data_IF_437770902468
#
_entry.id   IF_437770902468
#
_cell.length_a   1.000
_cell.length_b   1.000
_cell.length_c   1.000
_cell.angle_alpha   90.00
_cell.angle_beta   90.00
_cell.angle_gamma   90.00
#
_symmetry.space_group_name_H-M   'P 1'
#
loop_
_entity.id
_entity.type
_entity.pdbx_description
1 polymer ?
#
# COMPACT_ATOMS: atom_id res chain seq x y z
N UNK A 1 15.27 25.26 36.51
CA UNK A 1 16.26 25.11 35.67
C UNK A 1 16.24 23.85 34.58
N UNK A 2 15.94 22.82 35.05
CA UNK A 2 15.34 21.90 33.70
C UNK A 2 14.42 22.09 32.64
N UNK A 3 12.69 23.28 33.24
CA UNK A 3 11.84 23.22 33.04
C UNK A 3 12.07 24.26 32.04
N UNK A 4 12.64 25.02 32.27
CA UNK A 4 13.20 26.61 31.88
C UNK A 4 14.04 26.54 30.30
N UNK A 5 14.82 25.23 30.30
CA UNK A 5 15.54 25.13 28.99
C UNK A 5 14.75 23.94 28.11
N UNK A 6 13.62 23.19 28.49
CA UNK A 6 12.61 22.53 27.72
C UNK A 6 12.06 23.02 26.93
N UNK A 7 11.55 24.27 27.70
CA UNK A 7 10.43 25.47 26.96
C UNK A 7 11.66 26.69 26.35
N UNK A 8 12.56 26.65 26.30
CA UNK A 8 13.09 27.52 25.72
C UNK A 8 13.85 26.61 24.17
N UNK A 9 13.93 24.93 24.54
CA UNK A 9 14.28 24.40 22.96
C UNK A 9 12.78 24.22 22.32
N UNK A 10 11.06 23.94 22.88
CA UNK A 10 10.19 24.61 22.30
C UNK A 10 9.96 25.45 21.61
N UNK A 11 10.35 26.43 22.16
CA UNK A 11 10.30 27.73 21.78
C UNK A 11 10.97 28.04 20.37
N UNK A 12 12.33 27.22 20.70
CA UNK A 12 12.98 27.38 19.21
C UNK A 12 12.80 26.31 18.26
N UNK A 13 12.08 25.12 18.18
CA UNK A 13 11.52 24.48 17.23
C UNK A 13 10.47 24.86 17.03
N UNK A 14 9.08 25.64 17.55
CA UNK A 14 8.45 26.23 17.02
C UNK A 14 8.84 27.48 15.79
N UNK A 15 9.40 28.46 16.56
CA UNK A 15 10.25 29.46 15.89
C UNK A 15 10.80 28.83 14.47
N UNK A 16 11.68 27.48 14.06
CA UNK A 16 12.36 27.23 12.90
C UNK A 16 11.19 26.82 11.95
N UNK A 17 10.10 25.81 12.86
CA UNK A 17 9.40 25.42 11.94
C UNK A 17 7.93 26.36 11.27
N UNK A 18 7.57 27.70 12.09
CA UNK A 18 6.65 28.57 11.74
C UNK A 18 7.53 29.69 10.76
N UNK A 19 8.92 29.63 11.23
CA UNK A 19 9.84 30.52 10.21
C UNK A 19 10.34 30.17 8.78
N UNK A 20 9.76 29.17 8.20
CA UNK A 20 10.50 28.33 6.73
C UNK A 20 9.34 27.47 6.19
N UNK A 21 8.83 28.06 5.18
CA UNK A 21 7.70 27.15 4.55
C UNK A 21 8.02 25.97 4.09
N UNK A 22 9.27 25.64 4.05
CA UNK A 22 9.65 24.24 3.69
C UNK A 22 8.97 23.31 4.63
N UNK A 23 9.10 23.71 6.53
CA UNK A 23 8.37 23.00 7.38
C UNK A 23 7.33 22.42 7.27
N UNK A 24 6.31 23.66 6.52
CA UNK A 24 4.89 23.14 6.63
C UNK A 24 4.93 22.51 5.43
N UNK A 25 5.37 23.05 4.23
CA UNK A 25 5.27 21.83 2.61
C UNK A 25 5.34 20.80 3.31
N UNK A 26 6.59 20.42 3.63
CA UNK A 26 6.93 18.73 3.94
C UNK A 26 6.03 18.06 5.19
N UNK A 27 5.86 18.68 5.80
CA UNK A 27 5.16 18.16 7.13
C UNK A 27 3.96 18.22 6.82
N UNK A 28 3.15 19.36 6.12
CA UNK A 28 1.58 19.13 6.14
C UNK A 28 0.94 18.91 4.55
N UNK A 29 1.30 19.33 3.44
CA UNK A 29 0.93 19.81 2.86
C UNK A 29 1.34 19.07 1.16
N UNK A 30 2.58 17.99 1.24
CA UNK A 30 2.93 17.20 0.49
C UNK A 30 2.36 15.55 0.97
N UNK A 31 2.49 15.11 2.39
CA UNK A 31 1.92 14.18 3.23
C UNK A 31 0.10 14.17 2.59
N UNK A 32 -0.16 15.10 2.93
CA UNK A 32 -1.92 15.38 2.93
C UNK A 32 -2.10 15.19 1.45
N UNK A 33 -1.98 16.13 0.26
CA UNK A 33 -1.16 16.07 -1.06
C UNK A 33 -1.42 14.56 -1.85
N UNK A 34 -0.77 13.99 -1.32
CA UNK A 34 -0.21 12.63 -1.68
C UNK A 34 -1.17 11.65 -1.28
N UNK A 35 -1.52 11.52 0.00
CA UNK A 35 -2.59 10.98 0.38
C UNK A 35 -4.14 11.17 -0.09
N UNK A 36 -4.41 12.14 -0.76
CA UNK A 36 -5.61 12.70 -1.25
C UNK A 36 -5.71 12.31 -2.44
N UNK A 37 -4.41 12.27 -3.12
CA UNK A 37 -4.30 11.27 -4.79
C UNK A 37 -4.07 10.21 -4.78
N UNK A 38 -3.72 9.32 -3.96
CA UNK A 38 -3.59 7.58 -3.50
C UNK A 38 -4.97 7.65 -3.50
N UNK A 39 -6.08 8.43 -2.56
CA UNK A 39 -7.30 8.00 -2.49
C UNK A 39 -8.16 8.16 -3.33
N UNK A 40 -7.97 9.41 -4.37
CA UNK A 40 -8.76 9.47 -5.30
C UNK A 40 -8.10 8.63 -6.81
N UNK A 41 -7.31 8.15 -6.50
CA UNK A 41 -6.69 6.99 -7.88
C UNK A 41 -7.16 6.18 -7.72
N UNK A 42 -7.33 5.69 -6.21
CA UNK A 42 -7.84 4.23 -5.62
C UNK A 42 -9.43 4.57 -5.71
N UNK A 43 -9.94 5.62 -6.06
CA UNK A 43 -11.43 5.42 -4.94
C UNK A 43 -12.54 4.27 -5.94
N UNK A 44 -12.38 4.09 -6.96
CA UNK A 44 -13.12 2.49 -7.27
C UNK A 44 -12.57 1.40 -7.32
N UNK A 45 -11.47 1.20 -6.33
CA UNK A 45 -10.95 -0.11 -5.47
C UNK A 45 -10.56 -1.03 -7.07
N UNK A 46 -10.79 -1.28 -7.37
CA UNK A 46 -10.14 -2.12 -8.45
C UNK A 46 -10.53 -1.50 -9.52
N UNK A 47 -9.45 -1.85 -11.00
CA UNK A 47 -10.18 -1.28 -12.28
C UNK A 47 -10.99 -2.37 -13.04
N UNK A 48 -11.99 -1.39 -13.51
CA UNK A 48 -13.03 -1.74 -13.99
C UNK A 48 -13.18 -1.70 -15.84
N UNK A 49 -13.63 -2.13 -16.59
CA UNK A 49 -13.77 -1.71 -17.83
C UNK A 49 -12.36 -2.14 -18.56
N UNK A 50 -11.43 -2.94 -18.34
CA UNK A 50 -10.66 -3.34 -18.83
C UNK A 50 -10.72 -3.72 -20.42
N UNK A 51 -9.83 -2.54 -21.08
CA UNK A 51 -9.99 -3.53 -22.51
C UNK A 51 -9.16 -4.55 -23.13
N UNK A 52 -10.60 -5.32 -23.81
CA UNK A 52 -10.29 -6.70 -24.12
C UNK A 52 -11.03 -7.03 -25.72
N UNK A 53 -10.53 -8.01 -26.46
CA UNK A 53 -10.94 -8.27 -27.86
C UNK A 53 -11.34 -9.39 -27.72
N UNK A 54 -11.91 -10.01 -28.43
CA UNK A 54 -12.97 -11.35 -28.94
C UNK A 54 -12.90 -11.81 -30.02
N UNK A 55 -11.90 -12.80 -30.11
CA UNK A 55 -12.01 -13.77 -31.82
C UNK A 55 -12.74 -14.75 -31.73
N UNK A 56 -14.07 -14.57 -32.61
CA UNK A 56 -15.12 -15.06 -32.69
C UNK A 56 -15.14 -15.88 -33.97
N UNK A 57 -14.55 -17.26 -34.02
CA UNK A 57 -14.90 -18.02 -35.43
C UNK A 57 -16.26 -18.85 -35.33
N UNK A 58 -16.85 -18.79 -34.45
CA UNK A 58 -18.46 -19.51 -34.32
C UNK A 58 -19.48 -18.62 -34.37
N UNK A 59 -19.93 -17.67 -34.96
CA UNK A 59 -20.68 -16.99 -35.29
C UNK A 59 -22.19 -17.89 -35.17
N UNK A 60 -22.82 -18.02 -33.79
CA UNK A 60 -23.96 -18.68 -33.78
C UNK A 60 -24.47 -17.66 -32.51
N UNK A 61 -25.74 -18.61 -32.38
CA UNK A 61 -26.90 -17.81 -31.49
C UNK A 61 -26.05 -18.13 -29.73
N UNK A 62 -25.39 -19.34 -29.44
CA UNK A 62 -24.35 -19.35 -28.64
C UNK A 62 -23.60 -18.97 -28.22
N UNK A 63 -22.99 -18.53 -29.25
CA UNK A 63 -21.41 -17.38 -28.89
C UNK A 63 -21.58 -16.16 -28.72
N UNK A 64 -22.95 -15.64 -29.55
CA UNK A 64 -23.54 -14.52 -29.38
C UNK A 64 -23.92 -13.77 -27.78
N UNK A 65 -24.16 -14.99 -26.97
CA UNK A 65 -24.90 -14.74 -25.69
C UNK A 65 -23.89 -14.66 -25.02
N UNK A 66 -22.73 -15.91 -25.15
CA UNK A 66 -21.35 -15.62 -24.12
C UNK A 66 -20.83 -14.21 -24.73
N UNK A 67 -20.65 -13.88 -25.59
CA UNK A 67 -19.99 -12.41 -26.25
C UNK A 67 -20.96 -11.76 -25.43
N UNK A 68 -22.19 -11.55 -25.12
CA UNK A 68 -23.06 -10.26 -24.50
C UNK A 68 -22.98 -10.47 -22.53
N UNK A 69 -22.54 -12.11 -22.23
CA UNK A 69 -22.31 -12.25 -20.87
C UNK A 69 -21.13 -11.71 -20.65
N UNK A 70 -19.88 -11.37 -21.76
CA UNK A 70 -18.78 -11.16 -21.30
C UNK A 70 -19.15 -9.45 -21.41
N UNK A 71 -19.40 -9.26 -22.37
CA UNK A 71 -19.75 -7.27 -22.63
C UNK A 71 -20.62 -6.72 -21.38
N UNK A 72 -21.45 -7.46 -20.42
CA UNK A 72 -21.71 -7.41 -18.92
C UNK A 72 -21.32 -7.60 -18.04
N UNK A 73 -20.64 -7.63 -17.91
CA UNK A 73 -19.19 -7.97 -16.93
C UNK A 73 -18.39 -6.58 -16.72
N UNK A 74 -19.05 -5.99 -15.58
CA UNK A 74 -17.95 -4.98 -14.94
C UNK A 74 -16.62 -4.53 -15.09
N UNK A 75 -16.19 -5.86 -15.03
CA UNK A 75 -14.23 -6.05 -15.10
C UNK A 75 -14.23 -6.14 -16.49
N UNK A 76 -14.74 -6.06 -17.30
CA UNK A 76 -14.44 -6.14 -19.05
C UNK A 76 -14.95 -4.98 -20.16
N UNK A 77 -14.44 -4.40 -20.62
CA UNK A 77 -14.81 -3.93 -21.83
C UNK A 77 -14.42 -4.39 -22.92
N UNK A 78 -15.25 -5.23 -23.74
CA UNK A 78 -14.90 -5.38 -25.35
C UNK A 78 -14.68 -4.43 -25.74
N UNK A 79 -13.78 -3.62 -26.09
CA UNK A 79 -13.26 -2.94 -27.47
C UNK A 79 -13.75 -3.51 -28.78
N UNK A 80 -13.21 -4.83 -29.11
CA UNK A 80 -13.94 -4.88 -30.64
C UNK A 80 -13.42 -6.81 -30.74
N UNK A 81 -15.16 -6.97 -31.83
CA UNK A 81 -14.75 -8.88 -31.83
C UNK A 81 -13.83 -8.49 -33.35
N UNK A 82 -12.44 -9.27 -33.29
CA UNK A 82 -12.16 -9.43 -34.16
C UNK A 82 -11.95 -10.63 -34.94
N UNK A 83 -11.58 -11.04 -36.26
CA UNK A 83 -11.58 -12.19 -36.96
C UNK A 83 -10.00 -13.13 -37.06
N UNK A 84 -9.00 -12.57 -36.36
CA UNK A 84 -8.28 -13.75 -36.01
C UNK A 84 -7.24 -13.14 -34.84
N UNK A 85 -6.63 -14.17 -34.52
CA UNK A 85 -5.16 -13.82 -33.22
C UNK A 85 -4.58 -13.29 -33.68
N UNK A 86 -4.32 -13.16 -34.71
CA UNK A 86 -2.98 -11.94 -35.09
C UNK A 86 -3.28 -10.60 -35.20
N UNK A 87 -4.79 -10.28 -35.21
CA UNK A 87 -5.27 -9.12 -35.24
C UNK A 87 -5.46 -8.47 -33.44
N UNK A 88 -6.10 -9.62 -33.37
CA UNK A 88 -5.98 -9.67 -31.55
C UNK A 88 -4.40 -9.47 -30.83
N UNK A 89 -3.52 -9.93 -31.07
CA UNK A 89 -2.21 -9.81 -30.85
C UNK A 89 -1.81 -8.54 -30.94
N UNK A 90 -2.37 -7.89 -32.44
CA UNK A 90 -1.27 -6.46 -32.84
C UNK A 90 -1.90 -5.89 -31.93
N UNK A 91 -3.14 -5.82 -31.58
CA UNK A 91 -4.26 -4.86 -30.42
C UNK A 91 -3.47 -4.90 -29.56
N UNK A 92 -2.55 -5.71 -28.60
CA UNK A 92 -1.76 -6.02 -27.53
C UNK A 92 -0.66 -5.53 -27.43
N UNK A 93 -0.21 -5.17 -29.05
CA UNK A 93 1.00 -4.89 -29.17
C UNK A 93 1.10 -3.33 -29.09
N UNK A 94 0.28 -2.91 -29.88
CA UNK A 94 -0.17 -1.36 -29.87
C UNK A 94 -0.95 -0.44 -28.29
N UNK A 95 -1.31 -1.39 -27.34
CA UNK A 95 -1.33 -1.50 -26.42
C UNK A 95 -2.71 -0.92 -25.87
N UNK A 96 -3.62 -1.34 -26.69
CA UNK A 96 -5.14 -0.57 -26.90
C UNK A 96 -6.14 -2.09 -25.70
N UNK A 97 -5.65 -3.72 -26.16
CA UNK A 97 -6.37 -4.16 -25.05
C UNK A 97 -5.16 -4.92 -23.95
N UNK A 98 -5.61 -5.21 -23.18
CA UNK A 98 -4.80 -6.11 -22.26
C UNK A 98 -4.70 -7.62 -21.75
N UNK A 99 -5.59 -8.05 -22.96
CA UNK A 99 -6.15 -9.56 -23.03
C UNK A 99 -7.28 -9.87 -24.45
N UNK A 100 -7.05 -10.86 -24.59
CA UNK A 100 -8.32 -11.43 -26.05
C UNK A 100 -9.25 -12.81 -25.74
N UNK A 101 -9.85 -13.29 -25.69
CA UNK A 101 -10.88 -14.29 -25.65
C UNK A 101 -11.11 -14.48 -27.26
N UNK A 102 -10.63 -16.04 -27.18
CA UNK A 102 -11.06 -16.81 -28.58
C UNK A 102 -11.90 -18.17 -28.56
N UNK A 103 -13.23 -17.91 -29.24
CA UNK A 103 -14.06 -19.06 -29.56
C UNK A 103 -13.73 -19.74 -30.85
N UNK A 104 -13.62 -20.91 -30.38
CA UNK A 104 -12.84 -21.73 -31.79
C UNK A 104 -13.99 -22.17 -32.97
N UNK A 105 -13.34 -22.48 -34.21
CA UNK A 105 -14.39 -22.86 -35.14
C UNK A 105 -15.37 -23.74 -34.39
N UNK A 106 -16.49 -23.95 -35.02
CA UNK A 106 -17.43 -25.62 -34.52
C UNK A 106 -17.47 -25.86 -33.10
N UNK A 107 -17.49 -24.21 -31.87
CA UNK A 107 -17.89 -24.46 -30.81
C UNK A 107 -18.77 -25.13 -30.10
N UNK A 108 -19.96 -24.21 -30.98
CA UNK A 108 -21.18 -24.75 -30.44
C UNK A 108 -21.76 -26.31 -30.85
N UNK A 109 -21.25 -27.18 -32.36
CA UNK A 109 -21.45 -28.26 -32.98
C UNK A 109 -21.07 -28.86 -31.70
N UNK A 110 -19.54 -29.10 -31.53
CA UNK A 110 -18.78 -30.00 -30.55
C UNK A 110 -19.46 -29.66 -29.38
N UNK A 111 -19.61 -28.58 -28.58
CA UNK A 111 -20.08 -28.59 -27.36
C UNK A 111 -21.36 -29.74 -27.28
N UNK A 112 -22.52 -29.35 -28.17
CA UNK A 112 -23.83 -30.19 -28.30
C UNK A 112 -23.39 -31.43 -28.51
N UNK A 113 -22.39 -31.74 -29.32
CA UNK A 113 -22.11 -33.33 -29.51
C UNK A 113 -21.42 -33.87 -28.20
N UNK A 114 -20.98 -33.41 -26.82
CA UNK A 114 -20.30 -34.05 -26.22
C UNK A 114 -19.15 -34.06 -26.25
N UNK A 115 -18.44 -33.33 -27.28
CA UNK A 115 -17.29 -33.21 -27.64
C UNK A 115 -16.87 -31.85 -26.89
N UNK A 116 -15.55 -31.41 -25.48
CA UNK A 116 -15.34 -30.66 -24.96
C UNK A 116 -14.37 -29.59 -25.81
N UNK A 117 -15.11 -28.50 -26.39
CA UNK A 117 -14.48 -27.55 -27.69
C UNK A 117 -13.40 -26.50 -26.74
N UNK A 118 -12.23 -26.29 -26.86
CA UNK A 118 -10.97 -25.50 -26.35
C UNK A 118 -11.44 -24.00 -26.43
N UNK A 119 -11.88 -23.22 -25.26
CA UNK A 119 -11.87 -22.00 -25.43
C UNK A 119 -10.36 -21.46 -24.19
N UNK A 120 -9.82 -21.00 -25.66
CA UNK A 120 -8.65 -20.21 -25.21
C UNK A 120 -8.69 -18.28 -24.66
N UNK A 121 -7.81 -18.01 -24.09
CA UNK A 121 -7.88 -16.47 -23.64
C UNK A 121 -6.36 -16.39 -23.13
N UNK A 122 -5.88 -15.00 -23.96
CA UNK A 122 -3.97 -15.19 -23.68
C UNK A 122 -4.96 -13.17 -22.95
N UNK A 123 -4.10 -13.44 -22.12
CA UNK A 123 -3.84 -11.77 -21.43
C UNK A 123 -1.89 -11.14 -21.24
N UNK A 124 -2.18 -9.87 -21.50
CA UNK A 124 -0.55 -9.33 -20.85
C UNK A 124 -0.58 -9.02 -20.17
N UNK A 125 0.16 -10.12 -19.06
CA UNK A 125 0.93 -9.81 -17.76
C UNK A 125 2.34 -9.28 -18.00
N UNK A 126 2.58 -8.68 -18.37
CA UNK A 126 3.55 -7.60 -17.91
C UNK A 126 2.66 -6.12 -17.26
N UNK A 127 1.60 -6.13 -17.36
CA UNK A 127 0.70 -5.19 -16.51
C UNK A 127 -0.02 -6.25 -15.49
N UNK A 128 0.39 -6.43 -14.57
CA UNK A 128 0.21 -7.59 -13.80
C UNK A 128 -1.18 -7.63 -13.05
N UNK A 129 -2.06 -6.41 -12.95
CA UNK A 129 -3.47 -5.86 -12.28
C UNK A 129 -4.27 -6.36 -13.56
N UNK A 130 -4.63 -5.44 -14.30
CA UNK A 130 -5.22 -6.08 -15.18
C UNK A 130 -5.28 -6.90 -15.74
N UNK A 131 -4.17 -7.33 -15.96
CA UNK A 131 -3.69 -9.11 -16.34
C UNK A 131 -5.00 -10.46 -15.55
N UNK A 132 -4.38 -9.99 -14.29
CA UNK A 132 -5.47 -11.11 -13.45
C UNK A 132 -6.04 -11.28 -13.21
N UNK A 133 -6.89 -9.58 -12.84
CA UNK A 133 -8.70 -9.60 -13.34
C UNK A 133 -9.34 -9.89 -14.23
N UNK A 134 -8.85 -9.69 -15.25
CA UNK A 134 -8.87 -10.28 -17.15
C UNK A 134 -9.25 -11.85 -16.81
N UNK A 135 -7.93 -12.25 -16.21
CA UNK A 135 -8.09 -13.81 -16.17
C UNK A 135 -8.89 -14.23 -15.24
N UNK A 136 -9.21 -13.97 -14.39
CA UNK A 136 -10.36 -14.10 -13.41
C UNK A 136 -11.95 -13.82 -14.15
N UNK A 137 -11.50 -13.08 -14.24
CA UNK A 137 -13.29 -12.53 -15.27
C UNK A 137 -13.68 -13.77 -16.57
N UNK A 138 -12.97 -14.09 -17.52
CA UNK A 138 -12.87 -14.49 -18.49
C UNK A 138 -12.75 -16.03 -18.05
N UNK A 139 -11.97 -16.28 -17.04
CA UNK A 139 -12.23 -17.40 -16.33
C UNK A 139 -13.68 -18.34 -15.82
N UNK A 140 -14.34 -17.21 -15.21
CA UNK A 140 -15.74 -17.06 -14.19
C UNK A 140 -16.21 -17.51 -15.38
N UNK A 141 -16.36 -16.68 -16.74
CA UNK A 141 -16.66 -16.35 -17.50
C UNK A 141 -17.32 -17.58 -18.51
N UNK A 142 -15.95 -18.50 -18.59
CA UNK A 142 -15.80 -19.61 -19.28
C UNK A 142 -16.62 -20.53 -18.75
N UNK A 143 -16.14 -20.82 -17.37
CA UNK A 143 -17.25 -21.73 -16.49
C UNK A 143 -18.49 -21.78 -16.57
N UNK A 144 -19.26 -20.57 -16.59
CA UNK A 144 -20.50 -20.24 -16.34
C UNK A 144 -20.97 -20.55 -17.56
N UNK A 145 -20.67 -20.39 -18.99
CA UNK A 145 -20.71 -20.78 -20.64
C UNK A 145 -20.92 -22.04 -20.29
N UNK A 146 -20.19 -22.46 -20.28
CA UNK A 146 -19.95 -24.45 -20.13
C UNK A 146 -20.83 -24.69 -19.42
N UNK A 147 -20.93 -24.27 -17.82
CA UNK A 147 -22.32 -24.98 -16.97
C UNK A 147 -23.57 -25.05 -18.27
N UNK A 148 -23.57 -23.54 -18.56
CA UNK A 148 -24.85 -23.22 -19.13
C UNK A 148 -25.45 -23.96 -20.18
N UNK A 149 -24.05 -24.45 -21.11
CA UNK A 149 -24.50 -25.67 -22.66
C UNK A 149 -24.34 -26.87 -21.93
N UNK A 150 -24.23 -27.27 -20.76
CA UNK A 150 -24.31 -28.66 -20.26
C UNK A 150 -25.62 -28.59 -20.01
N UNK A 151 -25.99 -28.19 -18.91
CA UNK A 151 -27.24 -28.19 -18.23
C UNK A 151 -28.28 -28.03 -19.59
N UNK A 152 -27.89 -26.89 -20.83
CA UNK A 152 -29.40 -27.22 -22.04
C UNK A 152 -29.13 -28.19 -22.20
N UNK A 153 -28.03 -28.85 -22.62
CA UNK A 153 -28.06 -30.25 -23.15
C UNK A 153 -28.55 -31.67 -22.16
N UNK A 154 -28.63 -31.82 -21.28
CA UNK A 154 -29.10 -32.66 -20.54
C UNK A 154 -30.70 -32.14 -20.28
N UNK A 155 -31.10 -31.03 -20.06
CA UNK A 155 -32.49 -30.95 -20.20
C UNK A 155 -32.70 -31.10 -21.60
N UNK A 156 -32.15 -30.60 -22.71
CA UNK A 156 -33.02 -31.06 -23.76
C UNK A 156 -33.01 -32.49 -24.48
N UNK A 157 -32.43 -33.38 -23.51
CA UNK A 157 -32.11 -34.61 -24.22
C UNK A 157 -33.16 -36.12 -23.12
N UNK A 158 -33.41 -34.93 -22.53
CA UNK A 158 -33.93 -35.76 -21.27
C UNK A 158 -33.20 -36.52 -20.57
N UNK A 159 -32.29 -36.48 -20.31
CA UNK A 159 -31.51 -36.90 -19.38
C UNK A 159 -31.52 -36.42 -18.07
N UNK A 160 -31.72 -34.90 -17.51
CA UNK A 160 -32.21 -35.23 -16.16
C UNK A 160 -33.09 -33.26 -16.18
N UNK A 161 -34.06 -33.38 -14.88
CA UNK A 161 -34.47 -32.45 -14.56
C UNK A 161 -33.49 -31.09 -14.84
N UNK A 162 -34.59 -29.86 -14.83
CA UNK A 162 -33.58 -28.80 -14.79
C UNK A 162 -32.64 -28.87 -13.21
N UNK A 163 -33.44 -28.77 -11.74
CA UNK A 163 -32.56 -29.11 -10.89
C UNK A 163 -31.95 -30.63 -10.89
N UNK A 164 -32.14 -31.31 -11.48
CA UNK A 164 -31.17 -32.88 -11.36
C UNK A 164 -29.38 -32.02 -12.48
N UNK A 165 -30.28 -31.30 -13.34
CA UNK A 165 -28.65 -30.86 -14.39
C UNK A 165 -27.91 -30.05 -13.28
N UNK A 166 -28.86 -29.04 -12.68
CA UNK A 166 -27.82 -28.25 -11.43
C UNK A 166 -27.37 -28.94 -10.47
N UNK A 167 -27.91 -29.98 -9.97
CA UNK A 167 -26.98 -30.39 -9.43
C UNK A 167 -25.67 -31.48 -9.58
N UNK A 168 -25.96 -31.77 -10.79
CA UNK A 168 -25.22 -32.78 -11.59
C UNK A 168 -24.03 -31.50 -12.15
N UNK A 169 -23.87 -30.28 -12.33
CA UNK A 169 -23.37 -29.87 -12.97
C UNK A 169 -22.28 -29.01 -12.17
N UNK A 170 -23.15 -29.11 -10.28
CA UNK A 170 -22.17 -28.04 -9.26
C UNK A 170 -22.73 -29.01 -8.13
N UNK A 171 -21.99 -30.28 -8.36
CA UNK A 171 -22.07 -31.37 -6.83
C UNK A 171 -21.80 -30.75 -5.44
N UNK A 172 -20.60 -30.20 -5.43
CA UNK A 172 -20.29 -29.16 -4.59
C UNK A 172 -20.74 -27.50 -4.77
N UNK A 173 -21.36 -27.36 -3.92
CA UNK A 173 -21.53 -25.81 -3.51
C UNK A 173 -20.05 -24.92 -2.88
N UNK A 174 -19.25 -24.27 -3.80
CA UNK A 174 -18.35 -23.80 -3.19
C UNK A 174 -19.02 -22.45 -2.31
N UNK A 175 -18.87 -22.26 -0.94
CA UNK A 175 -19.36 -21.16 -0.02
C UNK A 175 -17.92 -20.22 -0.06
N UNK A 176 -17.45 -19.37 -0.59
CA UNK A 176 -16.29 -17.99 -0.10
C UNK A 176 -16.46 -16.99 0.83
N UNK A 177 -15.86 -16.76 1.23
CA UNK A 177 -16.19 -15.68 2.70
C UNK A 177 -14.74 -14.84 2.92
N UNK A 178 -14.64 -13.97 1.83
CA UNK A 178 -13.52 -13.13 1.90
C UNK A 178 -13.45 -12.53 3.15
N UNK A 179 -12.14 -12.42 3.94
CA UNK A 179 -12.33 -11.86 5.34
C UNK A 179 -11.84 -10.34 4.79
N UNK A 180 -12.23 -9.31 6.00
CA UNK A 180 -11.37 -7.86 5.82
C UNK A 180 -11.29 -7.30 4.28
N UNK A 181 -11.88 -7.56 3.54
CA UNK A 181 -11.76 -7.10 2.06
C UNK A 181 -12.79 -7.94 1.17
N UNK A 182 -13.67 -8.04 1.31
CA UNK A 182 -14.68 -8.51 0.44
C UNK A 182 -15.04 -8.38 -0.62
N UNK A 183 -14.78 -7.21 -1.24
CA UNK A 183 -14.69 -6.75 -2.37
C UNK A 183 -13.48 -6.48 -3.21
N UNK A 184 -12.17 -7.31 -2.85
CA UNK A 184 -10.75 -6.85 -2.77
C UNK A 184 -10.48 -5.59 -3.49
N UNK A 185 -10.86 -5.08 -2.90
CA UNK A 185 -10.52 -2.99 -2.66
C UNK A 185 -9.38 -3.03 -2.85
N UNK A 186 -8.65 -2.17 -3.80
CA UNK A 186 -7.01 -2.31 -3.45
C UNK A 186 -6.94 -1.03 -2.65
N UNK A 187 -7.78 0.00 -3.07
CA UNK A 187 -8.02 1.02 -2.08
C UNK A 187 -7.59 1.10 -0.90
N UNK A 188 -8.50 -0.33 -0.14
CA UNK A 188 -8.10 -0.37 1.32
C UNK A 188 -6.56 -1.32 1.54
N UNK A 189 -5.86 -2.28 0.20
CA UNK A 189 -4.77 -2.57 0.62
C UNK A 189 -3.50 -1.73 0.30
N UNK A 190 -3.91 -0.64 -0.73
CA UNK A 190 -2.47 0.12 -0.82
C UNK A 190 -2.31 1.03 -0.23
N UNK A 191 -3.46 1.93 -0.08
CA UNK A 191 -3.57 3.48 0.95
C UNK A 191 -3.09 2.77 2.07
N UNK A 192 -3.96 1.57 3.11
CA UNK A 192 -3.46 1.38 4.56
C UNK A 192 -1.68 1.11 4.29
N UNK A 193 -1.21 0.69 3.60
CA UNK A 193 0.75 0.98 2.88
C UNK A 193 1.07 1.93 3.09
N UNK A 194 1.12 2.36 1.50
CA UNK A 194 1.92 3.25 1.17
C UNK A 194 1.43 5.07 2.16
N UNK A 195 0.13 5.45 2.18
CA UNK A 195 0.27 6.65 3.27
C UNK A 195 1.14 6.35 4.80
N UNK A 196 0.72 5.58 5.41
CA UNK A 196 1.74 5.50 5.83
C UNK A 196 3.29 5.49 5.74
N UNK A 197 3.68 4.71 4.53
CA UNK A 197 5.12 4.92 4.34
C UNK A 197 5.68 5.94 3.49
N UNK A 198 4.69 7.17 3.24
CA UNK A 198 4.93 7.73 2.67
C UNK A 198 5.08 9.48 4.11
N UNK A 199 4.51 8.86 4.58
CA UNK A 199 4.46 10.01 6.40
C UNK A 199 5.73 9.85 7.11
N UNK A 200 6.18 8.42 6.94
CA UNK A 200 7.21 8.05 7.28
C UNK A 200 8.66 8.49 6.68
N UNK A 201 8.71 8.47 4.98
CA UNK A 201 9.34 9.24 4.76
C UNK A 201 9.25 10.54 4.50
N UNK A 202 8.71 11.74 5.00
CA UNK A 202 8.32 12.84 5.58
C UNK A 202 9.33 12.84 6.91
N UNK A 203 8.56 12.05 7.87
CA UNK A 203 9.25 12.05 9.37
C UNK A 203 11.03 11.90 8.89
N UNK A 204 11.40 11.29 8.57
CA UNK A 204 12.70 10.74 8.49
C UNK A 204 13.91 11.69 7.77
N UNK A 205 12.70 12.48 6.56
CA UNK A 205 13.82 13.39 5.95
C UNK A 205 13.51 15.15 6.78
N UNK A 206 12.49 15.53 7.24
CA UNK A 206 12.34 16.79 7.73
C UNK A 206 12.99 16.70 9.17
N UNK A 207 12.84 15.22 9.83
CA UNK A 207 13.76 14.97 11.40
C UNK A 207 14.96 15.41 11.24
N UNK A 208 15.64 14.51 10.21
CA UNK A 208 17.03 14.66 9.93
C UNK A 208 17.65 15.89 9.51
N UNK A 209 16.58 16.78 8.85
CA UNK A 209 17.24 18.12 8.08
C UNK A 209 16.95 18.56 9.46
N UNK A 210 16.24 19.06 9.98
CA UNK A 210 15.89 19.91 11.17
C UNK A 210 17.32 20.00 12.30
N UNK A 211 17.44 18.92 12.18
CA UNK A 211 18.64 18.63 13.11
C UNK A 211 20.02 19.00 12.47
N UNK A 212 20.93 18.96 11.48
CA UNK A 212 21.50 19.36 10.69
C UNK A 212 21.52 20.75 10.21
N UNK A 213 20.51 21.27 10.21
CA UNK A 213 20.18 22.56 10.03
C UNK A 213 20.72 23.56 10.88
N UNK A 214 21.11 22.93 12.29
CA UNK A 214 21.47 23.84 13.22
C UNK A 214 23.15 23.90 12.98
N UNK A 215 23.60 22.76 12.69
CA UNK A 215 24.90 22.93 11.83
C UNK A 215 25.12 23.09 10.89
N UNK A 216 24.18 23.62 9.82
CA UNK A 216 24.59 24.49 8.63
C UNK A 216 24.44 25.82 8.94
N UNK A 217 23.80 26.18 9.76
CA UNK A 217 23.51 27.37 10.03
C UNK A 217 24.51 27.98 11.36
N UNK A 218 25.27 27.06 11.68
CA UNK A 218 26.29 27.73 12.60
C UNK A 218 25.22 27.69 14.13
N UNK A 219 24.54 27.01 14.15
CA UNK A 219 23.35 27.64 15.46
C UNK A 219 23.33 26.83 16.45
N UNK A 220 23.65 25.15 16.16
CA UNK A 220 23.90 24.66 17.07
C UNK A 220 24.42 24.67 18.52
N UNK A 221 25.86 25.33 18.51
CA UNK A 221 26.51 25.83 19.82
C UNK A 221 25.42 26.05 21.06
N UNK A 222 24.37 27.72 20.29
CA UNK A 222 23.38 27.98 20.91
C UNK A 222 22.26 27.50 21.28
N UNK A 223 22.04 26.17 20.48
CA UNK A 223 20.91 25.32 20.45
C UNK A 223 20.79 24.54 21.66
N UNK A 224 22.56 23.68 21.84
CA UNK A 224 23.03 23.33 23.46
C UNK A 224 22.77 24.11 24.70
N UNK A 225 23.14 25.38 24.33
CA UNK A 225 23.10 26.61 25.85
C UNK A 225 21.63 26.77 26.23
N UNK A 226 20.75 27.04 24.89
CA UNK A 226 19.32 27.08 25.41
C UNK A 226 18.75 25.99 26.04
N UNK A 227 19.56 24.63 25.83
CA UNK A 227 18.83 23.57 26.69
C UNK A 227 19.60 22.99 27.80
N UNK A 228 20.42 24.23 28.19
CA UNK A 228 21.32 23.90 29.88
C UNK A 228 22.36 23.01 29.41
N UNK A 229 22.74 22.75 28.12
CA UNK A 229 24.21 21.79 28.10
C UNK A 229 23.15 20.51 27.56
N UNK A 230 22.29 20.23 27.86
CA UNK A 230 21.44 18.73 27.99
C UNK A 230 21.06 18.46 26.49
N UNK A 231 21.60 17.36 25.59
CA UNK A 231 21.17 17.28 24.15
C UNK A 231 20.19 16.40 24.60
N UNK A 232 19.43 16.11 25.26
CA UNK A 232 18.48 14.86 25.83
C UNK A 232 17.00 16.14 25.40
N UNK A 233 17.51 17.29 26.33
CA UNK A 233 16.12 18.60 26.11
C UNK A 233 16.19 18.98 25.27
N UNK A 234 17.52 19.20 24.27
CA UNK A 234 17.98 20.04 23.37
C UNK A 234 16.93 19.68 22.21
N UNK A 235 16.67 17.98 22.09
CA UNK A 235 16.71 17.08 21.04
C UNK A 235 14.89 16.79 21.16
N UNK A 236 14.57 16.50 22.61
CA UNK A 236 12.86 16.14 22.83
C UNK A 236 12.30 18.09 22.72
N UNK A 237 12.76 19.12 23.11
CA UNK A 237 12.22 20.29 23.06
C UNK A 237 12.00 20.83 21.63
N UNK A 238 13.24 20.50 20.52
CA UNK A 238 13.07 20.52 19.00
C UNK A 238 12.30 19.96 18.10
N UNK A 239 12.14 18.12 18.84
CA UNK A 239 10.92 17.45 17.96
C UNK A 239 9.47 17.77 18.73
N UNK A 240 9.65 17.89 19.56
CA UNK A 240 8.27 17.75 20.36
C UNK A 240 6.57 18.45 19.02
N UNK A 241 7.07 19.62 18.76
CA UNK A 241 6.31 20.60 17.80
C UNK A 241 6.14 19.74 16.05
N UNK A 242 7.11 19.12 15.95
CA UNK A 242 7.78 18.21 14.82
C UNK A 242 6.43 16.89 14.59
N UNK A 243 6.42 16.38 16.10
CA UNK A 243 5.75 15.44 16.52
C UNK A 243 3.91 15.51 16.98
N UNK A 244 3.90 17.03 17.43
CA UNK A 244 2.45 17.33 17.04
C UNK A 244 1.94 17.43 15.93
N UNK A 245 3.01 18.37 14.92
CA UNK A 245 2.35 18.49 13.37
C UNK A 245 2.50 16.80 12.79
N UNK A 246 3.57 16.50 12.71
CA UNK A 246 2.88 14.74 12.19
C UNK A 246 1.79 13.88 12.73
N UNK A 247 1.58 13.78 14.09
CA UNK A 247 0.90 13.02 14.76
C UNK A 247 -0.49 13.77 14.09
N UNK A 248 -1.03 14.88 14.05
CA UNK A 248 -2.07 15.51 13.70
C UNK A 248 -2.58 14.99 11.82
N UNK A 249 -1.04 15.17 10.95
CA UNK A 249 -1.65 14.60 9.67
C UNK A 249 -1.70 13.41 9.61
N UNK A 250 -1.64 12.84 10.45
CA UNK A 250 -1.27 11.29 10.54
C UNK A 250 -2.63 10.86 10.95
N UNK A 251 -3.29 11.18 12.18
CA UNK A 251 -4.78 11.15 12.72
C UNK A 251 -5.75 11.45 11.61
N UNK A 252 -5.28 12.68 11.02
CA UNK A 252 -6.28 13.10 9.80
C UNK A 252 -6.15 12.54 8.48
N UNK A 253 -4.83 11.59 8.18
CA UNK A 253 -5.32 10.93 7.39
C UNK A 253 -5.99 9.41 7.74
N UNK A 254 -5.77 8.86 8.97
CA UNK A 254 -6.78 7.66 9.47
C UNK A 254 -8.10 8.37 9.49
N UNK A 255 -8.15 9.62 10.10
CA UNK A 255 -9.59 9.44 9.80
C UNK A 255 -10.27 9.84 8.38
N UNK A 256 -9.71 10.11 7.42
CA UNK A 256 -10.10 10.23 6.20
C UNK A 256 -10.14 8.88 5.41
N UNK A 257 -9.49 7.86 5.88
CA UNK A 257 -9.52 6.20 5.32
C UNK A 257 -10.52 5.60 6.34
N UNK A 258 -10.80 5.61 7.50
CA UNK A 258 -11.88 4.60 8.44
C UNK A 258 -13.13 5.51 8.60
N UNK A 259 -12.97 6.74 8.40
CA UNK A 259 -13.96 7.75 8.98
C UNK A 259 -14.44 7.80 7.68
N UNK A 260 -14.01 8.72 6.86
CA UNK A 260 -14.62 9.04 5.46
C UNK A 260 -14.76 8.12 3.83
N UNK A 261 -13.88 7.36 4.42
CA UNK A 261 -13.52 6.28 2.78
C UNK A 261 -14.42 4.82 3.63
N UNK A 262 -14.40 4.57 4.50
CA UNK A 262 -14.84 3.78 5.88
C UNK A 262 -14.29 2.63 5.25
N UNK A 263 -13.05 2.40 5.45
CA UNK A 263 -12.18 1.50 5.65
C UNK A 263 -12.60 0.56 6.79
N UNK A 264 -12.33 -1.00 7.03
CA UNK A 264 -12.45 -1.61 8.26
C UNK A 264 -11.48 -1.04 9.19
N UNK A 265 -12.33 -1.26 10.59
CA UNK A 265 -11.79 -0.43 11.50
C UNK A 265 -11.75 -1.66 12.52
N UNK A 266 -11.46 -3.03 12.85
CA UNK A 266 -11.66 -3.89 14.08
C UNK A 266 -11.08 -3.71 15.66
N UNK A 267 -10.65 -2.36 15.69
CA UNK A 267 -9.92 -1.93 16.93
C UNK A 267 -10.65 -0.37 17.95
N UNK A 268 -10.63 -0.37 18.88
CA UNK A 268 -10.71 0.84 18.96
C UNK A 268 -10.38 2.46 18.26
N UNK A 269 -10.77 3.54 18.21
CA UNK A 269 -10.40 4.44 17.32
C UNK A 269 -9.40 5.23 17.67
N UNK A 270 -9.03 5.23 19.19
CA UNK A 270 -7.96 5.67 20.54
C UNK A 270 -6.84 4.63 19.96
N UNK A 271 -6.94 3.27 20.20
CA UNK A 271 -5.72 2.63 20.14
C UNK A 271 -5.16 2.49 18.32
N UNK A 272 -5.90 2.85 17.54
CA UNK A 272 -4.99 3.49 16.03
C UNK A 272 -4.78 4.74 16.34
N UNK A 273 -4.85 5.78 16.75
CA UNK A 273 -4.42 7.24 17.21
C UNK A 273 -3.05 6.65 17.89
N UNK A 274 -3.44 6.14 19.14
CA UNK A 274 -1.88 5.67 20.09
C UNK A 274 -0.88 5.01 19.15
N UNK A 275 -1.19 3.89 18.33
CA UNK A 275 -0.22 3.35 17.56
C UNK A 275 0.43 4.56 16.18
N UNK A 276 -0.93 5.17 16.21
CA UNK A 276 -0.13 5.95 15.11
C UNK A 276 0.98 7.35 15.93
N UNK A 277 0.45 7.83 17.08
CA UNK A 277 1.65 8.70 17.74
C UNK A 277 3.05 7.75 17.76
N UNK A 278 2.85 6.45 18.18
CA UNK A 278 4.17 5.89 18.47
C UNK A 278 5.07 5.29 17.14
N UNK A 279 4.02 5.32 15.83
CA UNK A 279 4.81 5.07 14.42
C UNK A 279 5.56 6.59 14.14
N UNK A 280 5.16 7.96 14.37
CA UNK A 280 5.69 9.03 14.27
C UNK A 280 7.17 8.98 15.16
N UNK A 281 7.19 8.44 16.72
CA UNK A 281 8.13 9.06 17.40
C UNK A 281 9.12 7.75 16.92
N UNK A 282 8.32 6.48 16.88
CA UNK A 282 9.60 5.73 16.04
C UNK A 282 10.35 5.95 15.27
N UNK A 283 10.09 6.88 13.99
CA UNK A 283 10.17 7.11 12.80
C UNK A 283 10.94 8.29 13.47
N UNK A 284 11.01 9.40 14.02
CA UNK A 284 11.61 10.36 14.61
C UNK A 284 13.06 9.95 15.26
N UNK A 285 12.73 8.77 16.21
CA UNK A 285 14.14 8.09 16.59
C UNK A 285 14.79 7.71 15.94
N UNK A 286 14.45 7.03 14.96
CA UNK A 286 15.13 6.30 13.19
C UNK A 286 15.85 7.33 13.19
N UNK A 287 14.94 8.40 12.68
CA UNK A 287 16.04 9.88 11.96
C UNK A 287 17.21 10.34 12.78
N UNK A 288 16.86 10.39 14.27
CA UNK A 288 17.95 10.97 15.29
C UNK A 288 18.82 10.20 15.28
N UNK A 289 18.70 8.68 15.34
CA UNK A 289 19.75 7.42 14.88
C UNK A 289 20.15 7.79 13.89
N UNK A 290 19.66 7.43 12.48
CA UNK A 290 20.47 7.77 11.02
C UNK A 290 21.57 8.95 11.18
N UNK A 291 20.84 10.34 12.14
CA UNK A 291 21.73 11.71 11.71
C UNK A 291 22.67 11.86 13.17
N UNK A 292 22.63 10.82 13.92
CA UNK A 292 24.08 10.65 14.74
C UNK A 292 25.08 9.62 14.20
N UNK A 293 24.93 9.13 13.14
CA UNK A 293 25.50 8.11 12.74
C UNK A 293 26.38 8.46 11.40
N UNK A 294 25.60 9.53 10.49
CA UNK A 294 26.21 10.38 9.32
C UNK A 294 27.03 11.55 9.66
N UNK A 295 28.29 11.43 9.06
CA UNK A 295 29.17 12.88 9.08
C UNK A 295 28.54 14.06 8.73
N UNK A 296 27.60 14.31 7.82
CA UNK A 296 26.96 15.43 7.31
C UNK A 296 25.57 15.44 6.74
N UNK A 297 24.79 16.43 6.79
CA UNK A 297 23.54 16.56 6.40
C UNK A 297 22.89 15.60 4.76
N UNK A 298 23.99 15.62 4.01
CA UNK A 298 24.28 15.14 2.68
C UNK A 298 23.53 13.40 2.66
N UNK A 299 24.34 12.74 3.46
CA UNK A 299 24.38 11.57 3.63
C UNK A 299 23.36 11.26 4.71
N UNK A 300 23.27 11.80 5.68
CA UNK A 300 22.26 11.80 6.53
C UNK A 300 20.68 12.19 5.62
N UNK A 301 20.58 12.39 4.98
CA UNK A 301 19.28 12.75 4.09
C UNK A 301 18.63 11.61 3.19
N UNK A 302 20.88 11.28 2.19
CA UNK A 302 20.49 9.90 1.86
C UNK A 302 19.63 9.04 1.94
N UNK A 303 20.51 8.53 3.20
CA UNK A 303 20.07 7.37 3.81
C UNK A 303 18.68 7.52 4.21
N UNK A 304 18.24 8.36 4.88
CA UNK A 304 16.63 8.89 5.23
C UNK A 304 15.84 8.43 3.72
N UNK A 305 16.10 9.00 2.92
CA UNK A 305 15.17 8.94 1.78
C UNK A 305 15.40 7.32 1.43
N UNK A 306 17.00 6.96 1.14
CA UNK A 306 16.92 5.15 1.16
C UNK A 306 15.87 4.50 2.01
N UNK A 307 16.34 4.51 3.44
CA UNK A 307 15.08 3.63 4.15
C UNK A 307 13.49 4.12 3.84
N UNK A 308 13.40 5.48 3.44
CA UNK A 308 12.05 5.95 3.44
C UNK A 308 11.28 4.83 2.31
N UNK A 309 12.52 4.91 0.98
CA UNK A 309 12.02 4.36 -0.13
C UNK A 309 11.88 2.75 0.17
N UNK A 310 13.08 2.58 0.88
CA UNK A 310 12.58 1.06 0.77
C UNK A 310 11.37 0.45 1.68
N UNK A 311 10.88 1.57 2.66
CA UNK A 311 9.98 1.23 3.29
C UNK A 311 8.33 0.80 2.36
N UNK A 312 8.50 1.23 0.98
CA UNK A 312 7.53 0.94 0.13
C UNK A 312 7.58 -0.04 -0.76
N UNK A 313 9.20 -0.96 -0.42
CA UNK A 313 9.62 -2.23 -1.04
C UNK A 313 9.16 -3.32 -0.66
N UNK A 314 10.36 -3.01 0.91
CA UNK A 314 10.51 -4.11 1.49
C UNK A 314 9.93 -4.40 2.73
N UNK A 315 9.06 -3.38 3.09
CA UNK A 315 7.91 -3.26 4.31
C UNK A 315 7.14 -4.48 4.76
N UNK A 316 7.18 -5.40 3.77
CA UNK A 316 6.85 -6.62 3.95
C UNK A 316 5.00 -6.37 4.04
N UNK A 317 4.43 -5.16 3.63
CA UNK A 317 3.15 -5.29 2.84
C UNK A 317 2.87 -5.50 1.39
N UNK A 318 4.14 -5.25 0.44
CA UNK A 318 3.44 -5.88 -0.88
C UNK A 318 4.33 -7.04 -1.24
N UNK A 319 4.81 -7.74 -0.67
CA UNK A 319 5.95 -9.20 -0.67
C UNK A 319 5.79 -10.00 0.76
N UNK A 320 5.48 -10.72 0.64
CA UNK A 320 5.45 -11.96 1.94
C UNK A 320 7.05 -12.22 2.40
N UNK A 321 7.15 -11.81 3.86
CA UNK A 321 8.90 -11.60 4.02
C UNK A 321 9.58 -13.21 4.12
N UNK A 322 8.71 -14.09 4.32
CA UNK A 322 9.39 -15.40 4.04
C UNK A 322 9.76 -16.44 2.31
N UNK A 323 9.00 -15.31 1.72
CA UNK A 323 9.20 -15.53 0.54
C UNK A 323 10.45 -14.28 -0.10
N UNK A 324 10.94 -13.85 0.80
CA UNK A 324 11.99 -12.72 0.61
C UNK A 324 13.36 -13.40 0.41
N UNK A 325 14.50 -13.40 -0.61
CA UNK A 325 15.82 -13.97 -0.26
C UNK A 325 16.24 -13.22 1.21
N UNK A 326 16.67 -14.26 2.43
CA UNK A 326 17.35 -13.72 3.66
C UNK A 326 18.14 -12.73 3.91
N UNK A 327 18.78 -12.26 3.01
CA UNK A 327 19.68 -11.13 2.74
C UNK A 327 18.89 -9.24 2.61
N UNK A 328 17.41 -10.08 1.47
CA UNK A 328 16.88 -8.94 1.87
C UNK A 328 15.97 -8.69 2.97
N UNK A 329 15.77 -9.85 3.39
CA UNK A 329 14.67 -9.88 4.95
C UNK A 329 15.21 -9.24 5.78
N UNK A 330 16.47 -8.84 5.99
CA UNK A 330 16.77 -8.69 6.86
C UNK A 330 16.78 -6.94 7.33
N UNK A 331 16.81 -6.53 5.72
CA UNK A 331 16.88 -4.99 5.73
C UNK A 331 15.00 -4.74 6.82
N UNK A 332 14.04 -5.84 6.36
CA UNK A 332 12.52 -4.94 6.54
C UNK A 332 12.51 -5.28 8.07
N UNK A 333 13.38 -5.89 8.84
CA UNK A 333 13.55 -5.53 10.43
C UNK A 333 13.78 -4.47 10.91
N UNK A 334 14.93 -3.60 9.98
CA UNK A 334 15.43 -2.57 10.36
C UNK A 334 14.42 -1.09 10.32
N UNK A 335 13.20 -1.75 9.40
CA UNK A 335 12.24 -0.70 9.10
C UNK A 335 10.70 -0.23 10.37
N UNK A 336 11.07 0.64 11.02
CA UNK A 336 9.79 0.88 11.80
C UNK A 336 8.76 0.87 10.79
N UNK A 337 8.08 1.11 9.94
CA UNK A 337 7.07 1.23 9.34
C UNK A 337 6.63 -0.39 9.20
N UNK A 338 7.10 -1.19 9.11
CA UNK A 338 7.09 -2.69 9.08
C UNK A 338 6.27 -3.05 10.43
N UNK A 339 7.04 -2.67 11.77
CA UNK A 339 5.86 -2.83 13.08
C UNK A 339 4.72 -2.25 13.13
N UNK A 340 5.04 -1.27 12.71
CA UNK A 340 3.01 -0.19 12.28
C UNK A 340 2.52 -1.43 11.37
N UNK A 341 2.55 -1.62 10.48
CA UNK A 341 1.78 -2.47 9.35
C UNK A 341 1.61 -3.75 9.61
N UNK A 342 2.47 -3.95 10.71
CA UNK A 342 2.14 -5.96 11.30
C UNK A 342 1.19 -5.32 12.64
N UNK A 343 0.96 -4.59 13.52
CA UNK A 343 -0.03 -3.96 14.32
C UNK A 343 -1.32 -3.37 13.59
N UNK A 344 -1.37 -3.09 12.51
CA UNK A 344 -2.71 -2.76 11.34
C UNK A 344 -2.71 -4.19 11.10
N UNK A 345 -2.86 -5.04 10.55
CA UNK A 345 -3.00 -5.78 10.36
C UNK A 345 -3.25 -7.16 11.11
N UNK A 346 -2.36 -7.04 12.58
CA UNK A 346 -3.32 -7.83 13.58
C UNK A 346 -4.78 -6.86 14.20
N UNK A 347 -4.39 -5.73 14.85
CA UNK A 347 -5.69 -5.14 15.24
C UNK A 347 -6.41 -3.91 14.84
N UNK A 348 -5.87 -3.69 13.66
CA UNK A 348 -7.27 -2.52 12.86
C UNK A 348 -8.05 -3.62 11.83
N UNK A 349 -7.07 -5.21 10.94
CA UNK A 349 -8.15 -5.85 10.21
C UNK A 349 -8.21 -7.20 10.92
N UNK A 350 -7.64 -7.45 12.03
CA UNK A 350 -7.77 -8.66 12.60
C UNK A 350 -8.34 -8.82 13.78
N UNK A 351 -8.97 -7.09 14.74
CA UNK A 351 -9.16 -7.27 15.67
C UNK A 351 -8.54 -7.97 16.88
N UNK A 352 -7.42 -8.95 17.07
CA UNK A 352 -6.53 -9.21 17.51
C UNK A 352 -6.69 -8.10 18.75
N UNK A 353 -6.68 -8.67 20.50
CA UNK A 353 -5.62 -8.65 21.35
C UNK A 353 -4.43 -8.27 21.41
N UNK A 354 -4.01 -6.64 21.77
CA UNK A 354 -2.95 -6.02 22.18
C UNK A 354 -1.80 -7.19 22.42
N UNK A 355 -1.66 -8.70 23.32
CA UNK A 355 -0.89 -9.24 23.70
C UNK A 355 -0.17 -9.70 22.54
N UNK A 356 -0.92 -10.19 21.41
CA UNK A 356 -0.31 -10.75 19.76
C UNK A 356 0.74 -9.51 19.25
N UNK A 357 0.35 -8.61 19.19
CA UNK A 357 0.88 -7.45 18.50
C UNK A 357 2.25 -6.75 19.65
N UNK A 358 2.59 -7.02 20.85
CA UNK A 358 3.18 -6.76 21.89
C UNK A 358 4.63 -6.51 21.51
N UNK A 359 5.23 -7.31 20.77
CA UNK A 359 6.47 -7.25 20.53
C UNK A 359 6.43 -6.01 19.29
N UNK A 360 5.72 -6.09 18.22
CA UNK A 360 5.81 -5.16 17.59
C UNK A 360 5.59 -3.62 18.02
N UNK A 361 5.18 -3.34 19.14
CA UNK A 361 5.39 -2.50 20.16
C UNK A 361 6.32 -2.38 20.84
N UNK A 362 7.13 -3.18 21.21
CA UNK A 362 8.05 -3.16 21.74
C UNK A 362 9.15 -2.53 20.67
N UNK A 363 9.27 -2.96 19.56
CA UNK A 363 9.84 -2.71 18.71
C UNK A 363 9.82 -1.54 18.28
N UNK A 364 9.03 -0.66 18.16
CA UNK A 364 8.67 0.74 18.25
C UNK A 364 8.91 1.65 18.95
N UNK A 365 8.78 0.85 20.65
CA UNK A 365 9.47 1.62 21.21
C UNK A 365 11.10 1.66 21.60
N UNK A 366 11.46 0.32 21.07
CA UNK A 366 13.16 0.13 20.88
C UNK A 366 13.35 1.13 20.20
N UNK A 367 13.11 1.52 18.69
CA UNK A 367 13.13 2.50 17.88
C UNK A 367 13.24 3.89 18.19
N UNK A 368 11.79 4.20 19.15
CA UNK A 368 12.13 5.08 19.48
C UNK A 368 13.21 5.95 21.06
N UNK A 369 13.76 4.67 21.20
CA UNK A 369 14.71 4.95 22.05
C UNK A 369 16.16 5.10 21.45
N UNK A 370 16.66 4.85 20.05
CA UNK A 370 17.36 4.90 19.33
C UNK A 370 18.27 6.08 19.87
N UNK A 371 17.73 7.38 20.09
CA UNK A 371 18.56 8.84 19.70
C UNK A 371 19.64 8.47 21.26
N UNK A 372 18.89 7.77 21.57
CA UNK A 372 20.07 7.58 23.26
C UNK A 372 21.66 7.33 23.28
N UNK A 373 21.67 6.29 22.35
CA UNK A 373 22.45 5.53 21.68
C UNK A 373 23.47 6.53 21.20
N UNK A 374 22.73 7.84 20.57
CA UNK A 374 24.02 8.78 19.55
C UNK A 374 24.07 10.25 19.88
N UNK A 375 23.36 10.09 20.91
CA UNK A 375 23.08 11.53 21.98
C UNK A 375 24.40 12.28 22.45
N UNK A 376 25.39 11.38 22.78
CA UNK A 376 26.88 12.01 23.00
C UNK A 376 27.41 12.41 21.74
N UNK A 377 27.37 11.79 20.68
CA UNK A 377 28.04 11.87 19.41
C UNK A 377 27.54 13.16 18.64
N UNK A 378 26.12 13.33 18.76
CA UNK A 378 25.47 14.42 18.25
C UNK A 378 25.74 15.80 19.21
N UNK A 379 25.47 15.63 20.46
CA UNK A 379 26.37 16.77 21.55
C UNK A 379 27.10 17.13 20.60
N UNK A 380 28.67 16.75 20.95
CA UNK A 380 29.91 16.58 20.42
C UNK A 380 30.10 17.54 18.87
N UNK A 381 29.40 17.04 17.97
CA UNK A 381 29.11 17.68 16.52
C UNK A 381 28.40 19.07 16.56
N UNK A 382 27.43 18.96 17.84
CA UNK A 382 26.45 20.49 18.21
C UNK A 382 27.67 21.11 18.24
N UNK A 383 28.56 21.08 19.09
CA UNK A 383 29.37 21.94 20.33
C UNK A 383 30.85 22.15 18.99
N UNK A 384 30.94 21.56 18.18
CA UNK A 384 31.88 21.77 17.09
C UNK A 384 31.69 21.90 15.37
N UNK A 385 30.81 22.94 15.41
CA UNK A 385 30.00 22.63 14.21
C UNK A 385 31.09 22.78 12.84
N UNK A 386 31.20 21.80 12.05
CA UNK A 386 32.02 21.78 10.69
C UNK A 386 31.24 21.54 9.87
N UNK A 387 30.30 22.27 8.76
CA UNK A 387 30.07 22.50 8.12
C UNK A 387 30.55 22.49 6.25
N UNK A 388 30.60 20.62 5.93
CA UNK A 388 30.68 20.26 5.08
C UNK A 388 29.47 20.20 3.62
N UNK A 389 29.66 20.83 3.02
CA UNK A 389 28.35 21.23 1.67
C UNK A 389 28.56 19.93 0.79
#
# INVERSE_FOLDING_TARGET
MISTGFVNSIKRGCRQLCGRRIYFFAMTVIPIVLAGFLLGLMRNGLPLHIPTAIVNHDNTESTRKLIRNIKSSEEVSVVSVVSSEAEAMQLIRKGKIYGFYVIPFNFTSDATAGRAPELAYYTNSTFFIPSSLLFRSLKTNSVLASGAIVKTYLVNSGAATDTQAQTLLQPVVLQTNPLHNPESNYSVYLCNSFIPAALALMILLVTAYSIWHEEKMQTSPQWIKEAHGSITIALLGKLLPQTVAFAAVGVFMQSLMYGYMHFPLNCSPWQAVGTMLLFVLANQGFAVFISGIMPNLRMALSFCSLFGILTFSIGAFSFPLEDMYGSIAIFSYILPSRYYFLIYVDQMLNGLPLYYSRFYYAALLAFMLLPLLVARRIKRHALHPVYVP
#
